data_IF_656396460868
#
_entry.id   IF_656396460868
#
_cell.length_a   1.000
_cell.length_b   1.000
_cell.length_c   1.000
_cell.angle_alpha   90.00
_cell.angle_beta   90.00
_cell.angle_gamma   90.00
#
_symmetry.space_group_name_H-M   'P 1'
#
loop_
_entity.id
_entity.type
_entity.pdbx_description
1 polymer ?
#
# COMPACT_ATOMS: atom_id res chain seq x y z
N UNK A 1 9.97 9.42 -17.81
CA UNK A 1 8.95 10.41 -16.76
C UNK A 1 9.65 10.52 -15.48
N UNK A 2 9.49 12.20 -15.55
CA UNK A 2 10.22 12.77 -14.55
C UNK A 2 9.88 13.08 -13.19
N UNK A 3 9.65 12.38 -12.06
CA UNK A 3 9.40 12.73 -11.35
C UNK A 3 9.84 13.87 -10.69
N UNK A 4 9.25 15.30 -10.62
CA UNK A 4 9.30 16.77 -10.44
C UNK A 4 8.76 16.41 -8.99
N UNK A 5 10.13 16.71 -8.44
CA UNK A 5 9.41 17.19 -6.82
C UNK A 5 8.85 18.13 -6.21
N UNK A 6 7.36 18.47 -6.44
CA UNK A 6 6.73 19.58 -6.05
C UNK A 6 7.71 19.88 -5.01
N UNK A 7 8.21 21.48 -5.20
CA UNK A 7 8.59 22.44 -4.22
C UNK A 7 8.06 22.39 -2.32
N UNK A 8 6.76 21.27 -2.36
CA UNK A 8 6.46 21.04 -0.72
C UNK A 8 7.51 20.07 -0.97
N UNK A 9 7.78 20.22 0.92
CA UNK A 9 8.84 19.46 1.78
C UNK A 9 8.22 18.27 2.15
N UNK A 10 7.11 17.74 2.11
CA UNK A 10 6.38 16.64 2.00
C UNK A 10 7.50 15.29 1.45
N UNK A 11 7.27 14.49 2.36
CA UNK A 11 8.34 12.77 1.59
C UNK A 11 6.70 12.16 0.75
N UNK A 12 7.46 11.84 0.10
CA UNK A 12 6.14 10.99 -0.89
C UNK A 12 6.09 9.86 0.03
N UNK A 13 4.12 9.34 -0.19
CA UNK A 13 3.82 8.28 0.61
C UNK A 13 3.50 6.81 -0.84
N UNK A 14 4.37 5.81 -0.09
CA UNK A 14 4.20 4.84 -0.92
C UNK A 14 2.76 4.27 -0.26
N UNK A 15 1.56 3.71 -0.52
CA UNK A 15 0.40 3.03 -0.20
C UNK A 15 0.91 1.33 -0.69
N UNK A 16 1.00 0.68 -0.21
CA UNK A 16 1.10 -0.62 0.05
C UNK A 16 -0.08 -1.48 0.16
N UNK A 17 -0.74 -2.13 -0.84
CA UNK A 17 -2.07 -2.54 -0.69
C UNK A 17 -1.84 -4.12 -0.53
N UNK A 18 -2.33 -5.39 0.05
CA UNK A 18 -2.58 -6.84 -0.48
C UNK A 18 -2.94 -7.39 0.58
N UNK A 19 -3.07 -8.57 0.65
CA UNK A 19 -4.08 -9.21 1.28
C UNK A 19 -3.43 -9.74 2.47
N UNK A 20 -4.72 -9.73 3.57
CA UNK A 20 -3.91 -10.34 5.68
C UNK A 20 -3.72 -11.69 5.24
N UNK A 21 -3.91 -12.32 4.35
CA UNK A 21 -3.55 -13.71 3.96
C UNK A 21 -2.49 -13.72 2.67
N UNK A 22 -1.05 -13.92 3.51
CA UNK A 22 -0.09 -14.18 2.15
C UNK A 22 0.67 -14.65 2.16
N UNK A 23 1.27 -15.75 1.20
CA UNK A 23 2.39 -17.15 0.65
C UNK A 23 3.52 -16.28 1.46
N UNK A 24 4.22 -17.26 2.08
CA UNK A 24 5.63 -17.06 2.29
C UNK A 24 6.52 -15.83 1.50
N UNK A 25 6.30 -16.51 0.41
CA UNK A 25 6.95 -15.14 -1.21
C UNK A 25 6.16 -13.95 -1.39
N UNK A 26 4.72 -14.23 -1.04
CA UNK A 26 4.22 -12.72 -0.66
C UNK A 26 4.56 -11.58 0.11
N UNK A 27 4.85 -12.65 1.22
CA UNK A 27 5.38 -12.05 2.73
C UNK A 27 6.82 -11.47 2.35
N UNK A 28 7.68 -12.33 2.03
CA UNK A 28 9.35 -11.62 1.12
C UNK A 28 9.30 -10.72 0.47
N UNK A 29 7.97 -10.71 -0.68
CA UNK A 29 7.76 -9.37 -1.25
C UNK A 29 7.20 -8.09 -0.78
N UNK A 30 6.69 -7.88 -0.22
CA UNK A 30 6.29 -7.70 0.63
C UNK A 30 7.28 -7.06 1.41
N UNK A 31 7.90 -7.76 2.28
CA UNK A 31 8.95 -7.14 3.14
C UNK A 31 10.50 -6.47 2.33
N UNK A 32 10.85 -6.72 1.08
CA UNK A 32 11.85 -6.29 0.36
C UNK A 32 11.41 -5.10 -0.27
N UNK A 33 10.20 -4.65 -0.54
CA UNK A 33 9.07 -3.41 -0.70
C UNK A 33 9.05 -2.67 0.22
N UNK A 34 8.88 -2.76 1.19
CA UNK A 34 9.07 -1.79 2.39
C UNK A 34 10.12 -1.34 3.11
N UNK A 35 11.38 -2.41 2.80
CA UNK A 35 12.96 -2.15 2.51
C UNK A 35 13.38 -0.97 1.70
N UNK A 36 12.93 -1.24 0.36
CA UNK A 36 13.13 0.06 -0.76
C UNK A 36 12.61 0.98 -1.02
N UNK A 37 11.21 1.21 -0.59
CA UNK A 37 10.36 2.30 -0.07
C UNK A 37 11.29 3.00 1.40
N UNK A 38 11.63 2.20 1.85
CA UNK A 38 12.30 2.98 3.44
C UNK A 38 13.86 3.71 2.83
N UNK A 39 14.72 2.92 2.05
CA UNK A 39 15.92 3.00 1.53
C UNK A 39 16.08 4.05 0.50
N UNK A 40 14.39 4.83 0.19
CA UNK A 40 14.19 6.27 -0.71
C UNK A 40 14.03 7.12 -0.18
N UNK A 41 13.55 6.76 1.42
CA UNK A 41 13.47 8.22 2.64
C UNK A 41 12.01 8.62 2.34
N UNK A 42 11.07 7.37 1.58
CA UNK A 42 9.67 7.82 1.27
C UNK A 42 8.78 7.15 2.64
N UNK A 43 7.66 7.38 2.91
CA UNK A 43 6.66 6.95 3.86
C UNK A 43 6.21 5.49 3.56
N UNK A 44 6.42 4.89 4.41
CA UNK A 44 5.21 3.83 3.43
C UNK A 44 3.78 3.41 4.17
N UNK A 45 2.78 3.56 3.52
CA UNK A 45 1.40 3.58 4.04
C UNK A 45 0.57 2.05 4.02
N UNK A 46 0.26 1.63 5.07
CA UNK A 46 -0.76 0.57 4.55
C UNK A 46 -1.66 0.37 5.34
N UNK A 47 -2.82 -0.30 5.45
CA UNK A 47 -3.77 -1.05 6.58
C UNK A 47 -3.34 -0.98 7.83
N UNK A 48 -1.88 -0.95 8.63
CA UNK A 48 -1.80 -1.46 9.94
C UNK A 48 -1.98 -2.11 10.87
N UNK A 49 -2.62 -3.29 9.85
CA UNK A 49 -2.74 -4.67 10.81
C UNK A 49 -1.61 -5.07 10.81
N UNK A 50 -1.54 -6.33 11.75
CA UNK A 50 -0.13 -7.19 12.15
C UNK A 50 -0.48 -8.42 11.70
N UNK A 51 -0.86 -8.64 10.55
CA UNK A 51 -1.12 -9.44 9.23
C UNK A 51 -0.68 -9.85 7.50
N UNK A 52 -0.28 -10.39 7.27
CA UNK A 52 -0.12 -10.88 5.82
C UNK A 52 0.81 -9.70 4.99
N UNK A 53 0.72 -8.94 4.07
CA UNK A 53 1.41 -7.92 3.21
C UNK A 53 1.37 -6.82 4.16
N UNK A 54 0.20 -6.43 5.02
CA UNK A 54 0.49 -4.90 5.91
C UNK A 54 1.57 -5.19 6.88
N UNK A 55 1.59 -6.07 7.43
CA UNK A 55 3.07 -6.83 8.88
C UNK A 55 4.22 -7.08 7.91
N UNK A 56 4.50 -7.66 6.78
CA UNK A 56 5.54 -8.03 6.09
C UNK A 56 6.40 -6.63 5.85
N UNK A 57 5.12 -5.82 4.91
CA UNK A 57 6.00 -4.44 4.75
C UNK A 57 6.21 -3.45 5.85
N UNK A 58 5.61 -2.86 6.50
CA UNK A 58 5.51 -2.91 7.41
C UNK A 58 7.20 -3.12 8.73
N UNK A 59 7.00 -4.41 8.29
CA UNK A 59 8.59 -4.63 9.12
C UNK A 59 9.81 -4.21 8.33
N UNK A 60 9.47 -4.35 6.82
CA UNK A 60 10.73 -4.31 5.80
C UNK A 60 11.30 -2.91 6.03
N UNK A 61 10.09 -2.02 5.89
CA UNK A 61 10.64 -0.35 6.37
C UNK A 61 10.90 -0.42 7.61
N UNK A 62 10.62 -0.85 8.57
CA UNK A 62 11.10 -0.55 10.21
C UNK A 62 12.51 -1.27 9.95
N UNK A 63 12.43 -2.13 9.33
CA UNK A 63 14.54 -2.81 9.89
C UNK A 63 15.36 -2.07 8.81
N UNK A 64 15.09 -1.18 7.81
CA UNK A 64 15.80 -0.66 7.08
C UNK A 64 15.58 1.12 7.76
N UNK A 65 15.13 1.68 8.56
CA UNK A 65 14.80 3.04 9.34
C UNK A 65 13.90 3.71 8.39
N UNK A 66 12.58 3.00 8.02
CA UNK A 66 12.12 4.24 7.21
C UNK A 66 10.57 4.43 8.67
N UNK A 67 9.76 5.17 7.70
CA UNK A 67 8.66 5.80 8.25
C UNK A 67 7.48 4.95 8.09
N UNK A 68 6.31 4.46 8.54
CA UNK A 68 5.49 3.38 8.51
C UNK A 68 4.39 4.09 9.29
N UNK A 69 2.95 4.45 8.41
CA UNK A 69 1.70 5.01 8.72
C UNK A 69 0.85 3.88 8.68
N UNK A 70 0.12 3.17 10.05
CA UNK A 70 -1.02 2.39 9.16
C UNK A 70 -2.44 2.81 9.55
N UNK A 71 -3.52 2.98 8.42
CA UNK A 71 -4.78 3.33 8.71
C UNK A 71 -5.49 1.69 8.72
N UNK A 72 -6.29 1.93 10.45
CA UNK A 72 -6.59 0.65 11.01
C UNK A 72 -8.21 0.86 11.10
N UNK A 73 -8.87 -0.27 10.32
CA UNK A 73 -10.36 0.04 9.95
C UNK A 73 -11.22 -0.23 11.94
N UNK A 74 -10.40 -0.52 12.55
CA UNK A 74 -10.56 -0.84 13.85
C UNK A 74 -11.30 0.53 14.39
N UNK A 75 -11.89 0.39 15.88
CA UNK A 75 -11.78 1.78 16.34
C UNK A 75 -10.72 1.52 17.74
N UNK A 76 -9.63 0.66 17.85
CA UNK A 76 -8.74 0.39 18.82
C UNK A 76 -7.74 0.06 17.87
N UNK A 77 -6.06 -0.29 18.57
CA UNK A 77 -5.09 -0.40 17.89
C UNK A 77 -4.92 -1.87 18.68
N UNK A 78 -5.76 -2.53 19.07
CA UNK A 78 -5.02 -4.06 19.53
C UNK A 78 -4.78 -4.76 18.39
N UNK A 79 -4.90 -4.54 17.20
CA UNK A 79 -4.98 -5.71 15.67
C UNK A 79 -3.58 -4.79 14.89
N UNK A 80 -3.26 -3.40 15.10
CA UNK A 80 -1.96 -3.07 14.98
C UNK A 80 -0.67 -3.31 14.73
N UNK A 81 -0.05 -3.36 13.52
CA UNK A 81 1.57 -3.52 13.47
C UNK A 81 2.26 -2.93 14.38
N UNK A 82 3.44 -3.97 15.31
CA UNK A 82 4.10 -3.38 15.99
C UNK A 82 5.33 -2.48 15.44
N UNK A 83 5.15 -2.49 14.27
CA UNK A 83 6.14 -2.14 12.95
C UNK A 83 5.82 -1.01 12.67
N UNK A 84 4.38 -0.08 13.13
CA UNK A 84 3.96 1.61 12.71
C UNK A 84 4.93 2.57 13.70
N UNK A 85 5.10 3.26 13.10
CA UNK A 85 5.59 4.58 13.56
C UNK A 85 3.98 5.40 14.04
N UNK A 86 3.10 5.38 13.18
CA UNK A 86 2.02 5.97 13.52
C UNK A 86 0.42 5.12 12.82
N UNK A 87 -0.51 4.76 14.26
CA UNK A 87 -1.74 4.19 14.00
C UNK A 87 -2.50 4.85 14.02
N UNK A 88 -3.15 5.06 12.60
CA UNK A 88 -4.36 5.77 12.83
C UNK A 88 -5.58 4.91 12.44
N UNK A 89 -6.31 5.08 14.53
CA UNK A 89 -7.51 4.51 14.09
C UNK A 89 -8.73 5.42 13.73
N UNK A 90 -9.63 4.61 12.78
CA UNK A 90 -10.71 5.15 11.92
C UNK A 90 -12.09 4.72 12.61
N UNK A 91 -12.28 3.24 13.21
CA UNK A 91 -13.26 2.67 13.29
C UNK A 91 -14.55 2.66 12.50
N UNK A 92 -13.88 2.64 10.88
CA UNK A 92 -14.82 2.85 9.54
C UNK A 92 -14.46 1.47 8.61
N UNK A 93 -14.24 0.66 9.51
CA UNK A 93 -13.85 -0.96 8.48
C UNK A 93 -13.62 -0.71 7.41
N UNK A 94 -13.72 -1.30 6.46
CA UNK A 94 -12.97 -1.84 5.15
C UNK A 94 -13.30 -0.20 4.32
N UNK A 95 -14.28 0.79 4.48
CA UNK A 95 -14.31 2.41 4.10
C UNK A 95 -13.11 3.04 4.31
N UNK A 96 -12.03 2.40 5.26
CA UNK A 96 -10.81 2.96 5.48
C UNK A 96 -9.85 2.93 4.50
N UNK A 97 -10.38 1.53 3.41
CA UNK A 97 -9.51 1.72 2.17
C UNK A 97 -9.34 2.82 1.24
N UNK A 98 -10.62 3.66 1.29
CA UNK A 98 -10.49 5.01 0.17
C UNK A 98 -9.33 5.36 0.73
N UNK A 99 -9.14 5.96 2.44
CA UNK A 99 -8.47 6.44 2.68
C UNK A 99 -7.23 6.51 2.62
N UNK A 100 -6.39 4.96 2.59
CA UNK A 100 -5.11 4.33 2.39
C UNK A 100 -4.81 4.95 0.86
N UNK A 101 -5.63 4.80 -0.15
CA UNK A 101 -5.39 5.33 -1.37
C UNK A 101 -5.45 6.85 -1.39
N UNK A 102 -6.61 7.45 -1.01
CA UNK A 102 -6.48 8.81 -1.09
C UNK A 102 -5.28 9.75 -0.43
N UNK A 103 -4.76 9.10 0.27
CA UNK A 103 -3.88 9.30 1.55
C UNK A 103 -2.27 9.01 0.88
N UNK A 104 -2.08 8.42 -0.53
CA UNK A 104 -1.09 7.59 -1.09
C UNK A 104 -0.93 8.70 -2.49
N UNK A 105 0.33 9.20 -2.89
CA UNK A 105 0.65 9.51 -4.00
C UNK A 105 0.66 8.03 -5.59
N UNK A 106 1.06 6.92 -4.78
CA UNK A 106 1.39 6.36 -5.45
C UNK A 106 0.99 4.82 -4.54
N UNK A 107 0.03 3.76 -5.62
CA UNK A 107 -0.26 2.81 -4.89
C UNK A 107 0.63 1.42 -5.65
N UNK A 108 1.49 0.66 -4.50
CA UNK A 108 1.25 -0.74 -5.09
C UNK A 108 0.42 -1.87 -4.11
N UNK A 109 -0.30 -2.52 -5.20
CA UNK A 109 -0.72 -3.65 -5.12
C UNK A 109 -0.15 -4.48 -5.04
N UNK A 110 -0.14 -5.60 -3.74
CA UNK A 110 0.02 -7.06 -4.44
C UNK A 110 -0.51 -8.00 -4.24
N UNK A 111 -0.58 -9.42 -4.30
CA UNK A 111 -1.83 -10.18 -4.38
C UNK A 111 -2.60 -10.22 -3.21
N UNK A 112 -4.29 -10.25 -3.30
CA UNK A 112 -4.60 -10.10 -2.20
C UNK A 112 -6.36 -10.57 -2.68
N UNK A 113 -7.01 -10.01 -1.97
CA UNK A 113 -8.71 -10.51 -1.82
C UNK A 113 -9.25 -9.05 -2.82
N UNK A 114 -10.69 -9.04 -1.99
CA UNK A 114 -11.58 -8.42 -2.55
C UNK A 114 -11.36 -7.06 -2.14
N UNK A 115 -10.98 -6.77 -0.57
CA UNK A 115 -10.09 -5.67 0.14
C UNK A 115 -9.07 -4.70 -1.22
N UNK A 116 -8.40 -5.31 -1.66
CA UNK A 116 -7.11 -5.32 -2.26
C UNK A 116 -7.54 -4.75 -3.39
N UNK A 117 -8.54 -5.42 -4.38
CA UNK A 117 -9.07 -4.81 -5.36
C UNK A 117 -9.98 -3.85 -5.51
N UNK A 118 -10.87 -3.52 -4.03
CA UNK A 118 -11.56 -2.65 -4.00
C UNK A 118 -10.72 -0.92 -3.56
N UNK A 119 -9.75 -1.50 -3.54
CA UNK A 119 -7.90 -0.36 -3.36
C UNK A 119 -7.56 -0.20 -4.60
N UNK A 120 -7.39 -1.01 -5.57
CA UNK A 120 -6.44 -1.05 -6.85
C UNK A 120 -7.89 0.11 -7.72
N UNK A 121 -8.94 -0.37 -7.59
CA UNK A 121 -10.46 0.08 -8.57
C UNK A 121 -10.34 1.76 -7.92
N UNK A 122 -10.26 1.83 -6.59
CA UNK A 122 -10.45 3.37 -6.02
C UNK A 122 -9.18 4.60 -6.36
N UNK A 123 -8.33 3.59 -6.53
CA UNK A 123 -6.84 4.16 -6.92
C UNK A 123 -7.29 4.53 -8.53
N UNK A 124 -7.77 3.85 -9.01
CA UNK A 124 -7.66 4.23 -10.85
C UNK A 124 -9.00 5.41 -10.77
N UNK A 125 -9.76 5.30 -9.88
CA UNK A 125 -11.15 6.04 -9.82
C UNK A 125 -10.47 7.68 -9.43
N UNK A 126 -9.80 7.68 -9.27
CA UNK A 126 -9.21 9.49 -8.35
C UNK A 126 -7.93 8.99 -8.91
N UNK A 127 -7.65 8.48 -10.12
CA UNK A 127 -6.49 8.94 -10.80
C UNK A 127 -5.07 8.90 -10.24
N UNK A 128 -5.26 7.79 -9.62
CA UNK A 128 -3.75 7.18 -8.45
C UNK A 128 -3.04 6.70 -9.53
N UNK A 129 -1.76 6.54 -9.54
CA UNK A 129 -1.01 5.69 -10.53
C UNK A 129 -0.74 4.43 -9.09
N UNK A 130 -1.03 3.27 -10.39
CA UNK A 130 -0.92 1.75 -9.22
C UNK A 130 -0.07 1.02 -10.12
N UNK A 131 0.61 0.47 -9.60
CA UNK A 131 1.90 -0.78 -9.54
C UNK A 131 1.11 -2.18 -9.21
N UNK A 132 0.69 -3.31 -10.27
CA UNK A 132 0.70 -4.25 -9.73
C UNK A 132 1.94 -5.10 -9.18
N UNK A 133 1.85 -5.73 -8.21
CA UNK A 133 3.27 -6.71 -7.88
C UNK A 133 2.83 -8.16 -7.56
N UNK A 134 2.88 -8.85 -8.44
CA UNK A 134 2.57 -10.30 -8.27
C UNK A 134 1.20 -10.73 -8.31
N UNK A 135 0.45 -9.90 -8.55
CA UNK A 135 -0.85 -9.31 -8.52
C UNK A 135 -1.78 -10.37 -10.15
N UNK A 136 -1.88 -11.47 -10.27
CA UNK A 136 -3.00 -12.44 -11.10
C UNK A 136 -4.09 -10.93 -12.13
N UNK A 137 -3.60 -11.21 -13.31
CA UNK A 137 -4.63 -10.10 -14.17
C UNK A 137 -4.64 -11.42 -14.99
N UNK A 138 -6.49 -11.41 -15.41
CA UNK A 138 -6.84 -12.50 -16.44
C UNK A 138 -8.23 -11.53 -17.03
N UNK A 139 -7.95 -11.83 -17.99
CA UNK A 139 -9.02 -10.80 -19.04
C UNK A 139 -10.12 -9.57 -18.37
N UNK A 140 -8.98 -8.47 -17.97
CA UNK A 140 -9.09 -7.68 -16.78
C UNK A 140 -10.06 -6.25 -17.64
N UNK A 141 -10.90 -5.69 -17.10
CA UNK A 141 -11.24 -4.46 -17.34
C UNK A 141 -10.14 -3.11 -16.95
N UNK A 142 -9.04 -3.76 -16.92
CA UNK A 142 -8.13 -2.71 -16.24
C UNK A 142 -6.94 -2.28 -17.92
N UNK A 143 -7.73 -2.90 -18.89
CA UNK A 143 -6.61 -3.13 -20.07
C UNK A 143 -6.34 -1.36 -20.60
N UNK A 144 -7.25 -0.45 -20.30
CA UNK A 144 -7.50 0.59 -20.94
C UNK A 144 -6.38 1.62 -19.99
N UNK A 145 -6.50 1.14 -18.84
CA UNK A 145 -5.38 2.12 -17.65
C UNK A 145 -4.39 0.95 -17.73
N UNK A 146 -3.81 -0.44 -18.44
CA UNK A 146 -2.44 -0.58 -18.49
C UNK A 146 -1.89 0.49 -20.57
N UNK A 147 -2.71 0.91 -21.26
CA UNK A 147 -2.43 1.70 -22.60
C UNK A 147 -2.50 2.64 -21.99
N UNK A 148 -3.39 3.31 -21.23
CA UNK A 148 -2.47 5.10 -20.47
C UNK A 148 -1.52 5.20 -19.62
N UNK A 149 -0.86 4.08 -18.94
CA UNK A 149 0.14 4.19 -17.82
C UNK A 149 -0.12 4.86 -16.85
N UNK A 150 -1.49 4.62 -16.28
CA UNK A 150 -2.21 4.56 -15.27
C UNK A 150 -1.71 3.24 -14.30
N UNK A 151 -1.68 1.94 -15.11
CA UNK A 151 -1.98 1.15 -14.22
C UNK A 151 -0.23 0.40 -15.06
N UNK A 152 0.41 -0.28 -14.40
CA UNK A 152 1.45 -1.07 -14.25
C UNK A 152 1.65 -2.07 -13.52
N UNK A 153 2.17 -2.95 -14.64
CA UNK A 153 2.33 -4.59 -14.25
C UNK A 153 3.90 -4.71 -13.39
#
# INVERSE_FOLDING_TARGET
MTFSPSTNHRKPVVGVMGGSKATARGCQIAYDLGRLIAGKGWILLNGGRNVGVMAASSKGARDAGGMVVGILPESHKSKASPDLDLAVVTGMGEVRNLINVLSSDVIIACRGGLGTLSEVVWALTYERRVILLDFPLNDSPFEKYIRNGQLTL
#
